data_IF_291508312920
#
_entry.id   IF_291508312920
#
_cell.length_a   1.000
_cell.length_b   1.000
_cell.length_c   1.000
_cell.angle_alpha   90.00
_cell.angle_beta   90.00
_cell.angle_gamma   90.00
#
_symmetry.space_group_name_H-M   'P 1'
#
loop_
_entity.id
_entity.type
_entity.pdbx_description
1 polymer ?
#
# COMPACT_ATOMS: atom_id res chain seq x y z
N UNK A 1 5.69 -32.07 -75.25
CA UNK A 1 4.38 -32.34 -75.45
C UNK A 1 4.06 -33.83 -75.91
N UNK A 2 3.03 -34.29 -75.71
CA UNK A 2 1.85 -33.90 -75.07
C UNK A 2 0.35 -34.64 -75.41
N UNK A 3 -0.20 -35.46 -75.34
CA UNK A 3 -0.78 -37.23 -75.51
C UNK A 3 -1.96 -36.16 -76.40
N UNK A 4 -2.40 -37.06 -77.28
CA UNK A 4 -3.94 -37.12 -77.62
C UNK A 4 -5.12 -38.05 -77.00
N UNK A 5 -5.64 -37.39 -76.03
CA UNK A 5 -6.72 -38.34 -75.84
C UNK A 5 -7.81 -38.18 -76.56
N UNK A 6 -8.16 -39.95 -77.16
CA UNK A 6 -8.90 -40.59 -77.36
C UNK A 6 -10.15 -40.83 -76.35
N UNK A 7 -11.89 -40.64 -76.32
CA UNK A 7 -13.02 -40.54 -76.28
C UNK A 7 -13.88 -41.84 -76.07
N UNK A 8 -14.44 -42.23 -75.32
CA UNK A 8 -15.99 -43.29 -75.30
C UNK A 8 -16.46 -43.01 -74.14
N UNK A 9 -17.50 -42.53 -74.26
CA UNK A 9 -18.89 -43.14 -73.42
C UNK A 9 -19.36 -44.59 -72.86
N UNK A 10 -19.84 -43.78 -71.62
CA UNK A 10 -21.48 -43.58 -71.72
C UNK A 10 -21.92 -44.40 -70.80
N UNK A 11 -22.99 -43.74 -70.27
CA UNK A 11 -24.51 -44.60 -69.73
C UNK A 11 -25.00 -43.79 -68.99
N UNK A 12 -26.60 -43.82 -68.28
CA UNK A 12 -26.98 -43.49 -68.04
C UNK A 12 -28.28 -43.17 -67.12
N UNK A 13 -29.00 -42.06 -67.01
CA UNK A 13 -30.32 -41.61 -66.07
C UNK A 13 -30.20 -41.17 -64.90
N UNK A 14 -31.51 -40.72 -64.09
CA UNK A 14 -31.86 -39.61 -64.54
C UNK A 14 -31.79 -38.87 -63.36
N UNK A 15 -33.16 -37.58 -63.34
CA UNK A 15 -32.98 -36.45 -61.86
C UNK A 15 -33.85 -36.79 -61.04
N UNK A 16 -33.03 -36.11 -59.26
CA UNK A 16 -33.58 -36.19 -58.47
C UNK A 16 -33.19 -34.94 -57.92
N UNK A 17 -34.32 -34.18 -57.89
CA UNK A 17 -34.47 -32.54 -56.82
C UNK A 17 -34.31 -33.61 -55.50
N UNK A 18 -33.04 -33.12 -54.59
CA UNK A 18 -33.43 -33.23 -53.13
C UNK A 18 -32.46 -32.24 -52.33
N UNK A 19 -33.31 -31.16 -51.80
CA UNK A 19 -33.08 -29.70 -50.89
C UNK A 19 -31.83 -30.66 -49.88
N UNK A 20 -30.73 -29.76 -49.69
CA UNK A 20 -30.14 -29.94 -48.28
C UNK A 20 -29.73 -28.70 -48.15
N UNK A 21 -30.45 -27.90 -46.99
CA UNK A 21 -30.47 -26.61 -46.10
C UNK A 21 -29.34 -27.47 -45.48
N UNK A 22 -28.12 -26.22 -44.54
CA UNK A 22 -27.07 -26.67 -43.57
C UNK A 22 -28.03 -27.29 -42.81
N UNK A 23 -27.28 -28.41 -42.09
CA UNK A 23 -27.85 -28.81 -41.04
C UNK A 23 -27.77 -28.34 -39.95
N UNK A 24 -28.36 -27.96 -39.03
CA UNK A 24 -28.58 -27.03 -37.99
C UNK A 24 -27.32 -27.77 -37.08
N UNK A 25 -26.61 -28.70 -37.08
CA UNK A 25 -25.70 -29.78 -36.04
C UNK A 25 -24.23 -29.48 -35.86
N UNK A 26 -23.60 -28.74 -37.01
CA UNK A 26 -22.32 -28.19 -37.17
C UNK A 26 -22.18 -26.35 -36.37
N UNK A 27 -23.34 -25.60 -36.48
CA UNK A 27 -23.13 -24.42 -35.82
C UNK A 27 -23.92 -24.75 -34.10
N UNK A 28 -24.19 -26.16 -33.76
CA UNK A 28 -24.36 -26.71 -32.24
C UNK A 28 -22.98 -26.57 -31.85
N UNK A 29 -22.00 -27.59 -32.63
CA UNK A 29 -20.54 -27.79 -31.98
C UNK A 29 -19.78 -26.55 -31.91
N UNK A 30 -19.73 -25.60 -33.13
CA UNK A 30 -18.82 -24.72 -32.37
C UNK A 30 -19.37 -23.84 -31.82
N UNK A 31 -20.45 -23.45 -31.24
CA UNK A 31 -21.59 -22.90 -30.36
C UNK A 31 -20.70 -23.65 -28.84
N UNK A 32 -20.44 -24.53 -28.77
CA UNK A 32 -20.24 -25.15 -27.49
C UNK A 32 -18.95 -25.29 -27.31
N UNK A 33 -18.03 -24.78 -28.42
CA UNK A 33 -16.48 -24.88 -28.33
C UNK A 33 -16.22 -23.45 -27.66
N UNK A 34 -17.24 -22.18 -28.50
CA UNK A 34 -16.71 -21.06 -27.95
C UNK A 34 -17.65 -20.70 -26.38
N UNK A 35 -18.26 -21.53 -26.27
CA UNK A 35 -18.69 -21.17 -24.43
C UNK A 35 -17.78 -22.05 -23.62
N UNK A 36 -17.25 -23.06 -23.93
CA UNK A 36 -16.39 -23.99 -23.30
C UNK A 36 -14.68 -22.78 -22.98
N UNK A 37 -14.50 -22.16 -24.37
CA UNK A 37 -13.56 -21.04 -24.12
C UNK A 37 -13.63 -19.54 -23.29
N UNK A 38 -15.06 -19.38 -22.98
CA UNK A 38 -15.00 -18.46 -22.65
C UNK A 38 -15.86 -18.71 -21.41
N UNK A 39 -16.42 -20.08 -20.75
CA UNK A 39 -15.74 -20.52 -19.68
C UNK A 39 -14.68 -20.70 -18.88
N UNK A 40 -14.11 -21.16 -20.03
CA UNK A 40 -12.15 -21.20 -19.34
C UNK A 40 -11.59 -19.96 -18.93
N UNK A 41 -11.91 -18.67 -19.55
CA UNK A 41 -11.31 -17.14 -19.85
C UNK A 41 -11.66 -17.06 -18.43
N UNK A 42 -13.53 -16.93 -18.32
CA UNK A 42 -13.96 -16.29 -17.13
C UNK A 42 -13.65 -17.73 -15.42
N UNK A 43 -13.14 -18.34 -15.87
CA UNK A 43 -12.45 -19.50 -14.48
C UNK A 43 -11.15 -18.83 -14.14
N UNK A 44 -10.93 -18.74 -15.50
CA UNK A 44 -9.08 -18.03 -15.25
C UNK A 44 -8.90 -16.50 -14.61
N UNK A 45 -9.98 -15.69 -14.90
CA UNK A 45 -10.39 -14.22 -14.05
C UNK A 45 -10.57 -14.47 -12.81
N UNK A 46 -11.97 -15.38 -13.14
CA UNK A 46 -12.28 -15.70 -10.89
C UNK A 46 -10.81 -16.23 -10.09
N UNK A 47 -10.21 -17.26 -10.73
CA UNK A 47 -8.78 -17.40 -10.15
C UNK A 47 -7.85 -16.55 -9.47
N UNK A 48 -7.50 -15.53 -10.53
CA UNK A 48 -6.41 -14.68 -10.40
C UNK A 48 -7.28 -13.63 -9.87
N UNK A 49 -8.65 -13.20 -9.37
CA UNK A 49 -9.36 -12.55 -8.74
C UNK A 49 -9.48 -13.19 -6.89
N UNK A 50 -9.49 -14.40 -6.81
CA UNK A 50 -9.52 -15.07 -5.54
C UNK A 50 -8.24 -15.46 -4.95
N UNK A 51 -7.17 -15.47 -6.03
CA UNK A 51 -5.76 -15.69 -5.54
C UNK A 51 -5.36 -13.45 -5.32
N UNK A 52 -5.89 -12.88 -5.68
CA UNK A 52 -5.49 -11.20 -5.32
C UNK A 52 -6.39 -11.49 -4.14
N UNK A 53 -7.18 -11.92 -3.72
CA UNK A 53 -7.98 -11.44 -2.20
C UNK A 53 -7.63 -12.43 -1.35
N UNK A 54 -6.81 -13.68 -1.58
CA UNK A 54 -5.93 -14.28 -0.89
C UNK A 54 -4.64 -13.79 -0.42
N UNK A 55 -3.98 -13.43 -1.24
CA UNK A 55 -3.22 -12.35 -1.06
C UNK A 55 -3.25 -11.33 -0.37
N UNK A 56 -4.17 -10.56 -0.40
CA UNK A 56 -4.67 -9.32 0.38
C UNK A 56 -5.04 -10.05 2.06
N UNK A 57 -5.37 -10.69 1.87
CA UNK A 57 -5.87 -11.68 3.18
C UNK A 57 -4.86 -11.47 4.03
N UNK A 58 -3.29 -12.08 3.50
CA UNK A 58 -2.09 -12.16 3.89
C UNK A 58 -1.96 -10.59 4.94
N UNK A 59 -2.33 -10.36 6.07
CA UNK A 59 -1.59 -9.51 6.63
C UNK A 59 -0.25 -9.08 6.99
N UNK A 60 0.36 -7.90 6.18
CA UNK A 60 1.76 -8.27 6.71
C UNK A 60 1.69 -7.75 7.66
N UNK A 61 3.34 -8.28 8.24
CA UNK A 61 3.58 -8.70 9.50
C UNK A 61 5.23 -7.73 9.67
N UNK A 62 5.61 -7.81 8.69
CA UNK A 62 7.00 -6.93 8.58
C UNK A 62 7.27 -6.63 7.16
N UNK A 63 8.71 -5.70 6.95
CA UNK A 63 8.81 -4.33 5.71
C UNK A 63 10.23 -5.25 5.19
N UNK A 64 10.58 -6.34 5.57
CA UNK A 64 12.11 -6.64 5.57
C UNK A 64 12.81 -6.90 3.66
N UNK A 65 11.53 -7.22 3.38
CA UNK A 65 12.03 -7.43 1.95
C UNK A 65 12.05 -6.01 0.97
N UNK A 66 10.94 -5.15 1.99
CA UNK A 66 10.53 -3.66 1.21
C UNK A 66 12.31 -2.86 1.64
N UNK A 67 12.84 -3.09 2.81
CA UNK A 67 13.94 -1.96 3.51
C UNK A 67 15.18 -3.17 3.01
N UNK A 68 15.42 -4.73 2.56
CA UNK A 68 16.33 -5.10 2.29
C UNK A 68 16.75 -4.44 0.60
N UNK A 69 15.98 -4.35 0.08
CA UNK A 69 15.97 -3.96 -1.24
C UNK A 69 15.96 -2.21 -1.57
N UNK A 70 15.76 -1.78 -0.47
CA UNK A 70 16.18 -0.35 -0.21
C UNK A 70 17.85 -0.13 0.01
N UNK A 71 18.33 -0.67 0.42
CA UNK A 71 19.52 -0.96 1.60
C UNK A 71 20.94 -1.42 0.92
N UNK A 72 19.53 -2.30 -0.46
CA UNK A 72 21.11 -3.11 -1.76
C UNK A 72 21.50 -3.93 -1.73
N UNK A 73 21.05 -4.48 -0.64
CA UNK A 73 21.56 -5.67 0.24
C UNK A 73 21.00 -7.30 -0.71
N UNK A 74 22.09 -8.08 -1.36
CA UNK A 74 21.86 -9.31 -1.81
C UNK A 74 21.54 -10.44 -0.88
N UNK A 75 20.05 -11.17 -1.27
CA UNK A 75 19.76 -12.10 -0.28
C UNK A 75 21.14 -12.92 -0.37
N UNK A 76 22.31 -13.01 -0.99
CA UNK A 76 23.77 -14.07 -0.86
C UNK A 76 24.15 -13.30 0.46
N UNK A 77 24.46 -11.79 0.49
CA UNK A 77 25.00 -11.37 1.07
C UNK A 77 24.22 -11.11 2.44
N UNK A 78 23.22 -11.16 2.31
CA UNK A 78 22.91 -11.58 3.92
C UNK A 78 22.80 -13.15 4.52
N UNK A 79 22.92 -13.94 3.43
CA UNK A 79 23.07 -15.18 4.20
C UNK A 79 24.51 -15.51 3.85
N UNK A 80 25.39 -14.88 4.04
CA UNK A 80 27.14 -15.19 4.37
C UNK A 80 26.76 -14.51 5.94
N UNK A 81 26.34 -13.14 6.02
CA UNK A 81 26.22 -12.70 7.05
C UNK A 81 25.47 -13.03 8.60
N UNK A 82 24.51 -14.12 8.04
CA UNK A 82 23.45 -14.24 8.99
C UNK A 82 24.15 -15.55 9.31
N UNK A 83 24.84 -16.66 8.58
CA UNK A 83 25.03 -17.94 8.63
C UNK A 83 24.06 -18.67 8.45
N UNK A 84 23.07 -18.44 7.67
CA UNK A 84 21.74 -18.90 7.24
C UNK A 84 21.75 -19.57 5.97
N UNK A 85 21.07 -20.40 5.27
CA UNK A 85 20.74 -20.76 3.83
C UNK A 85 19.64 -19.43 2.83
N UNK A 86 19.52 -19.73 2.03
CA UNK A 86 19.37 -18.99 0.98
C UNK A 86 17.65 -18.78 1.07
N UNK A 87 17.08 -20.40 0.99
CA UNK A 87 15.71 -20.91 1.17
C UNK A 87 15.15 -20.33 2.57
N UNK A 88 15.46 -20.24 3.62
CA UNK A 88 14.82 -20.07 4.82
C UNK A 88 14.99 -18.53 4.71
N UNK A 89 15.94 -17.96 4.50
CA UNK A 89 15.72 -16.40 4.40
C UNK A 89 14.81 -16.07 3.29
N UNK A 90 14.47 -16.64 2.03
CA UNK A 90 13.13 -16.06 1.43
C UNK A 90 12.19 -16.44 1.87
N UNK A 91 12.12 -17.55 2.90
CA UNK A 91 10.56 -17.72 3.88
C UNK A 91 10.87 -16.46 4.71
N UNK A 92 12.09 -15.85 5.53
CA UNK A 92 12.12 -15.01 6.04
C UNK A 92 11.39 -13.51 5.68
N UNK A 93 12.07 -13.46 4.31
CA UNK A 93 11.73 -12.03 3.10
C UNK A 93 10.10 -12.06 3.39
N UNK A 94 9.53 -13.10 3.39
CA UNK A 94 8.14 -13.33 3.25
C UNK A 94 7.41 -12.15 3.85
N UNK A 95 6.88 -11.00 3.73
CA UNK A 95 6.35 -10.35 4.56
C UNK A 95 4.96 -10.45 4.96
N UNK A 96 4.72 -11.89 4.95
CA UNK A 96 3.50 -12.09 5.39
C UNK A 96 3.69 -13.30 6.54
N UNK A 97 4.93 -13.89 6.75
CA UNK A 97 5.07 -15.14 7.46
C UNK A 97 5.83 -14.20 8.94
N UNK A 98 5.80 -15.21 9.78
CA UNK A 98 5.89 -14.48 10.97
C UNK A 98 7.05 -15.30 11.19
N UNK A 99 7.55 -14.23 12.17
CA UNK A 99 9.45 -14.68 12.45
C UNK A 99 9.98 -14.38 13.83
N UNK A 100 10.81 -14.99 14.11
CA UNK A 100 11.15 -14.58 15.33
C UNK A 100 12.09 -13.51 15.54
N UNK A 101 11.51 -12.89 16.96
CA UNK A 101 12.04 -11.37 17.28
C UNK A 101 13.71 -11.37 17.41
N UNK A 102 14.27 -12.58 17.83
CA UNK A 102 15.80 -12.65 17.78
C UNK A 102 16.12 -12.89 15.85
N UNK A 103 15.52 -13.36 15.27
CA UNK A 103 15.82 -13.28 13.75
C UNK A 103 15.95 -12.02 13.48
N UNK A 104 14.73 -11.27 13.72
CA UNK A 104 14.21 -9.62 13.13
C UNK A 104 15.42 -9.02 13.77
N UNK A 105 16.02 -9.27 14.90
CA UNK A 105 17.18 -8.63 15.41
C UNK A 105 18.77 -8.58 14.53
N UNK A 106 18.83 -9.96 14.31
CA UNK A 106 19.86 -10.15 13.19
C UNK A 106 19.69 -9.61 11.49
N UNK A 107 18.18 -9.38 11.51
CA UNK A 107 18.51 -8.53 10.15
C UNK A 107 18.35 -7.01 10.35
N UNK A 108 18.14 -6.60 11.48
CA UNK A 108 18.45 -5.52 11.74
C UNK A 108 19.99 -5.27 11.88
N UNK A 109 20.30 -5.82 11.94
CA UNK A 109 22.46 -6.10 12.43
C UNK A 109 22.69 -6.10 10.97
N UNK A 110 22.28 -6.98 9.75
CA UNK A 110 23.16 -7.40 8.37
C UNK A 110 22.36 -5.78 8.00
N UNK A 111 21.26 -5.22 8.34
CA UNK A 111 20.81 -4.52 7.06
C UNK A 111 21.20 -2.98 7.48
N UNK A 112 22.02 -2.76 8.79
CA UNK A 112 22.00 -1.40 9.63
C UNK A 112 21.02 -0.58 9.53
N UNK A 113 20.07 -0.53 9.62
CA UNK A 113 18.25 -0.09 10.16
C UNK A 113 18.04 -0.31 11.64
N UNK A 114 17.59 1.26 11.87
CA UNK A 114 16.44 0.62 13.22
C UNK A 114 15.39 -0.05 13.15
N UNK A 115 15.00 -0.71 14.28
CA UNK A 115 14.45 -2.41 14.28
C UNK A 115 13.41 -1.58 14.27
N UNK A 116 12.69 -0.47 13.90
CA UNK A 116 10.80 0.47 14.08
C UNK A 116 10.93 -0.05 12.14
N UNK A 117 11.92 0.44 11.71
CA UNK A 117 11.97 0.02 10.12
C UNK A 117 11.26 -1.17 9.33
N UNK A 118 11.71 -1.94 10.01
CA UNK A 118 11.34 -3.64 9.50
C UNK A 118 9.89 -3.79 10.21
N UNK A 119 9.34 -3.07 10.89
CA UNK A 119 8.29 -3.38 10.91
C UNK A 119 7.23 -2.74 10.43
N UNK A 120 5.95 -2.84 10.09
CA UNK A 120 4.78 -2.48 9.89
C UNK A 120 4.32 -1.48 10.36
N UNK A 121 3.83 0.10 9.90
CA UNK A 121 3.94 0.91 10.76
C UNK A 121 2.18 0.56 10.92
N UNK A 122 1.64 0.69 12.04
CA UNK A 122 -0.16 0.68 12.42
C UNK A 122 -0.82 2.14 11.62
N UNK A 123 -1.44 1.71 10.54
CA UNK A 123 -2.22 2.74 9.91
C UNK A 123 -3.28 2.84 10.86
N UNK A 124 -3.35 2.17 12.18
CA UNK A 124 -4.60 2.06 13.24
C UNK A 124 -4.30 3.75 13.89
N UNK A 125 -5.77 4.01 13.86
CA UNK A 125 -5.80 5.97 14.81
C UNK A 125 -4.92 5.16 15.94
N UNK A 126 -4.23 6.19 17.09
CA UNK A 126 -3.77 6.14 18.17
C UNK A 126 -4.50 5.41 18.89
N UNK A 127 -3.76 4.76 20.16
CA UNK A 127 -4.99 3.88 21.13
C UNK A 127 -5.31 4.66 21.85
N UNK A 128 -6.92 4.42 22.67
CA UNK A 128 -7.39 4.96 22.96
C UNK A 128 -6.85 6.19 24.12
N UNK A 129 -5.97 5.22 24.85
CA UNK A 129 -5.72 6.01 25.85
C UNK A 129 -4.48 7.31 25.33
N UNK A 130 -3.57 6.84 24.60
CA UNK A 130 -2.53 8.15 23.63
C UNK A 130 -3.96 9.23 22.96
N UNK A 131 -4.73 8.75 21.98
CA UNK A 131 -5.87 9.59 21.96
C UNK A 131 -6.60 10.41 23.43
N UNK A 132 -6.69 10.31 24.41
CA UNK A 132 -7.23 10.81 25.23
C UNK A 132 -6.01 11.22 25.90
N UNK A 133 -5.15 11.07 26.07
CA UNK A 133 -4.07 12.33 26.66
C UNK A 133 -3.89 13.05 25.65
N UNK A 134 -3.56 13.09 24.24
CA UNK A 134 -3.39 14.45 23.65
C UNK A 134 -4.97 15.51 23.05
N UNK A 135 -5.80 15.16 23.41
CA UNK A 135 -6.92 15.60 23.35
C UNK A 135 -6.87 16.05 24.89
N UNK A 136 -6.36 15.80 26.05
CA UNK A 136 -6.16 16.54 26.72
C UNK A 136 -5.08 17.65 27.18
N UNK A 137 -3.76 17.12 26.60
CA UNK A 137 -3.21 17.86 26.17
C UNK A 137 -3.71 19.17 25.32
N UNK A 138 -4.00 19.33 24.52
CA UNK A 138 -4.82 20.29 23.45
C UNK A 138 -5.70 21.19 24.60
N UNK A 139 -6.48 20.29 25.11
CA UNK A 139 -7.27 21.14 26.19
C UNK A 139 -6.29 22.48 27.24
N UNK A 140 -5.19 21.28 28.08
CA UNK A 140 -4.37 22.17 28.58
C UNK A 140 -3.66 23.71 28.16
N UNK A 141 -3.19 23.29 26.75
CA UNK A 141 -2.64 24.50 25.86
C UNK A 141 -3.80 25.29 25.62
N UNK A 142 -5.05 25.27 25.15
CA UNK A 142 -6.29 25.81 24.75
C UNK A 142 -5.97 26.74 26.68
N UNK A 143 -6.64 26.53 27.40
CA UNK A 143 -6.74 26.94 28.61
C UNK A 143 -5.23 27.73 29.23
N UNK A 144 -4.26 26.99 28.81
CA UNK A 144 -3.13 28.07 29.14
C UNK A 144 -2.77 29.43 28.57
N UNK A 145 -3.08 28.50 27.34
CA UNK A 145 -3.02 30.44 26.26
C UNK A 145 -4.48 31.14 26.52
N UNK A 146 -5.51 31.18 27.29
CA UNK A 146 -6.72 31.74 27.66
C UNK A 146 -6.34 32.84 28.92
N UNK A 147 -5.63 31.98 29.71
CA UNK A 147 -5.09 32.45 30.70
C UNK A 147 -3.86 33.47 30.57
N UNK A 148 -2.74 33.35 29.52
CA UNK A 148 -1.77 34.35 29.32
C UNK A 148 -2.20 35.71 28.31
N UNK A 149 -3.63 35.13 28.07
CA UNK A 149 -4.30 36.13 26.77
C UNK A 149 -4.81 36.96 27.52
N UNK A 150 -5.88 36.91 28.90
CA UNK A 150 -6.93 37.12 29.03
C UNK A 150 -6.67 38.45 29.86
N UNK A 151 -6.75 39.35 29.67
CA UNK A 151 -6.90 41.12 29.99
C UNK A 151 -7.92 41.11 31.42
N UNK A 152 -9.59 40.32 31.22
CA UNK A 152 -10.23 40.49 32.25
C UNK A 152 -9.95 39.72 33.41
N UNK A 153 -9.48 40.10 34.46
CA UNK A 153 -9.65 39.29 36.07
C UNK A 153 -10.55 37.98 36.18
N UNK A 154 -11.57 38.10 36.03
CA UNK A 154 -12.46 37.01 36.20
C UNK A 154 -12.25 35.65 35.46
N UNK A 155 -11.80 36.08 33.98
CA UNK A 155 -11.63 35.01 33.03
C UNK A 155 -9.89 34.40 33.50
N UNK A 156 -9.19 35.15 33.44
CA UNK A 156 -7.95 34.65 34.38
C UNK A 156 -7.88 33.40 35.51
N UNK A 157 -8.85 33.95 36.20
CA UNK A 157 -9.55 33.25 37.49
C UNK A 157 -9.86 31.57 37.75
N UNK A 158 -10.36 31.90 36.39
CA UNK A 158 -11.43 30.95 35.85
C UNK A 158 -10.35 30.16 34.91
N UNK A 159 -9.79 30.40 34.38
CA UNK A 159 -8.60 29.86 33.80
C UNK A 159 -7.87 28.97 34.58
N UNK A 160 -7.25 29.79 36.04
CA UNK A 160 -6.00 29.42 36.78
C UNK A 160 -7.12 27.87 37.47
N UNK A 161 -8.52 27.99 37.94
CA UNK A 161 -9.12 27.11 38.30
C UNK A 161 -9.28 25.78 37.49
N UNK A 162 -9.54 25.61 36.14
CA UNK A 162 -9.18 24.79 35.28
C UNK A 162 -8.04 24.03 34.96
N UNK A 163 -6.84 25.22 35.12
CA UNK A 163 -5.76 24.43 35.34
C UNK A 163 -5.13 23.11 36.09
N UNK A 164 -5.64 23.78 37.65
CA UNK A 164 -6.22 22.69 38.45
C UNK A 164 -6.34 21.77 38.39
N UNK A 165 -7.63 21.62 38.30
CA UNK A 165 -8.40 20.58 37.67
C UNK A 165 -8.37 19.51 37.32
N UNK A 166 -7.68 20.08 36.03
CA UNK A 166 -6.94 19.14 34.68
C UNK A 166 -5.45 18.59 35.49
N UNK A 167 -4.87 19.23 36.12
CA UNK A 167 -3.66 18.59 36.93
C UNK A 167 -3.59 17.93 37.71
N UNK A 168 -5.19 18.10 38.50
CA UNK A 168 -5.57 16.76 39.67
C UNK A 168 -5.95 15.43 38.46
N UNK A 169 -6.75 15.57 37.34
CA UNK A 169 -7.23 14.38 36.90
C UNK A 169 -6.03 13.93 35.95
N UNK A 170 -4.89 14.70 35.41
CA UNK A 170 -4.03 14.21 34.51
C UNK A 170 -2.65 14.99 35.43
N UNK A 171 -1.67 14.79 36.01
CA UNK A 171 -0.38 15.51 36.45
C UNK A 171 0.66 15.56 35.32
N UNK A 172 0.21 14.69 34.32
CA UNK A 172 1.68 15.02 33.37
C UNK A 172 1.44 16.18 32.59
N UNK A 173 0.52 16.67 32.50
CA UNK A 173 0.12 18.46 32.00
C UNK A 173 0.78 19.23 32.28
N UNK A 174 1.65 19.28 33.49
CA UNK A 174 2.65 20.57 34.47
C UNK A 174 3.04 20.81 33.40
N UNK A 175 3.92 20.59 32.60
CA UNK A 175 4.65 20.93 31.40
C UNK A 175 4.35 21.43 30.42
N UNK A 176 3.05 20.97 30.35
CA UNK A 176 2.89 21.69 28.67
C UNK A 176 2.54 23.52 28.50
N UNK A 177 3.34 24.11 27.74
CA UNK A 177 3.36 25.52 27.50
C UNK A 177 1.75 25.43 26.27
N UNK A 178 1.43 26.53 26.58
CA UNK A 178 0.67 27.57 26.00
C UNK A 178 0.30 26.93 24.05
N UNK A 179 -0.50 26.93 23.62
CA UNK A 179 -0.24 27.16 21.97
C UNK A 179 0.50 28.23 22.02
N UNK A 180 1.52 28.11 21.16
CA UNK A 180 2.16 29.04 20.43
C UNK A 180 1.27 30.19 19.30
N UNK A 181 1.45 31.60 19.98
CA UNK A 181 0.77 32.83 19.66
C UNK A 181 0.95 33.38 18.10
N UNK A 182 0.54 31.97 17.24
CA UNK A 182 0.84 31.45 15.98
C UNK A 182 2.38 31.53 15.33
N UNK A 183 2.72 30.78 14.41
CA UNK A 183 4.14 30.95 13.73
C UNK A 183 4.41 31.76 13.39
N UNK A 184 5.84 32.38 13.65
CA UNK A 184 6.53 33.44 13.83
C UNK A 184 5.94 34.40 12.46
N UNK A 185 5.57 35.84 12.91
CA UNK A 185 5.30 36.56 11.62
C UNK A 185 6.28 36.93 11.06
N UNK A 186 7.16 36.16 10.00
CA UNK A 186 7.84 36.55 9.21
C UNK A 186 7.75 38.23 8.87
N UNK A 187 8.80 38.35 9.09
CA UNK A 187 8.94 40.40 9.02
C UNK A 187 8.49 40.60 7.80
N UNK A 188 8.14 41.68 7.19
CA UNK A 188 7.73 41.92 5.50
C UNK A 188 8.63 41.24 4.85
N UNK A 189 9.72 41.49 5.30
CA UNK A 189 10.70 41.44 4.61
C UNK A 189 11.72 40.24 4.32
N UNK A 190 11.10 39.13 5.11
CA UNK A 190 11.80 37.62 5.71
C UNK A 190 11.35 37.00 4.39
N UNK A 191 11.56 36.63 3.00
CA UNK A 191 11.58 35.70 2.09
C UNK A 191 11.81 34.35 2.21
N UNK A 192 10.81 33.73 2.43
CA UNK A 192 10.84 32.17 2.85
C UNK A 192 12.01 31.35 2.06
N UNK A 193 12.28 29.83 2.76
CA UNK A 193 13.10 29.15 2.42
C UNK A 193 12.99 28.95 0.39
N UNK A 194 11.91 29.34 -0.09
CA UNK A 194 11.56 29.14 -1.40
C UNK A 194 12.08 30.13 -2.37
N UNK A 195 12.36 31.25 -1.54
CA UNK A 195 13.37 32.26 -2.41
C UNK A 195 14.67 32.25 -1.92
N UNK A 196 15.06 31.46 -1.28
CA UNK A 196 16.22 31.35 -1.09
C UNK A 196 17.08 30.18 -2.12
N UNK A 197 15.95 29.66 -2.49
CA UNK A 197 16.26 28.06 -3.46
C UNK A 197 15.46 28.89 -4.26
N UNK A 198 16.03 29.32 -5.61
CA UNK A 198 15.73 30.02 -6.43
C UNK A 198 15.89 28.55 -7.82
N UNK A 199 15.43 27.67 -8.18
CA UNK A 199 15.28 26.76 -9.24
C UNK A 199 15.74 27.82 -10.62
N UNK A 200 16.82 27.87 -11.36
CA UNK A 200 17.26 27.80 -12.38
C UNK A 200 16.13 27.95 -13.54
N UNK A 201 16.06 29.05 -14.43
CA UNK A 201 14.35 28.42 -15.28
C UNK A 201 15.26 27.86 -16.05
N UNK A 202 16.43 27.05 -16.84
CA UNK A 202 16.59 25.95 -17.22
C UNK A 202 15.93 24.10 -16.91
N UNK A 203 15.50 24.63 -15.45
CA UNK A 203 15.39 23.02 -14.48
C UNK A 203 13.73 22.94 -15.30
N UNK A 204 13.17 24.08 -16.03
CA UNK A 204 11.64 23.70 -16.66
C UNK A 204 11.66 23.71 -18.35
N UNK A 205 13.00 23.53 -18.79
CA UNK A 205 12.67 23.86 -20.00
C UNK A 205 13.37 22.33 -20.78
N UNK A 206 13.42 21.45 -20.10
CA UNK A 206 13.52 20.07 -20.20
C UNK A 206 12.41 19.08 -20.41
#
# INVERSE_FOLDING_TARGET
>A
MGTVYSRERGDNSPPTSTQNAPSADGLRAAVSAAEAAEMSASNAAKRKQAAAARAAAKRQMHRINTIRQREGVSLRSASRRMHVDIRSLRAQEDESNDILLSTLYKWQQVLDVPIQELLVDTTEPLTPVVLQRARMVKVMKTVAAIRERTEQKSVGRLAEMLVEQLLEIMPELKDVSPWHSVGQRRAANEVGRAAEHRLPDEFFME
#
